data_IF_738838822497
#
_entry.id   IF_738838822497
#
_cell.length_a   1.000
_cell.length_b   1.000
_cell.length_c   1.000
_cell.angle_alpha   90.00
_cell.angle_beta   90.00
_cell.angle_gamma   90.00
#
_symmetry.space_group_name_H-M   'P 1'
#
loop_
_entity.id
_entity.type
_entity.pdbx_description
1 polymer ?
#
# COMPACT_ATOMS: atom_id res chain seq x y z
N UNK A 1 7.74 -3.11 -6.17
CA UNK A 1 7.88 -4.10 -7.50
C UNK A 1 7.10 -4.91 -7.41
N UNK A 2 6.61 -5.88 -8.55
CA UNK A 2 5.95 -7.27 -8.32
C UNK A 2 6.46 -8.29 -8.75
N UNK A 3 6.31 -9.52 -8.82
CA UNK A 3 6.95 -10.89 -9.27
C UNK A 3 5.96 -11.67 -9.27
N UNK A 4 5.60 -12.74 -10.48
CA UNK A 4 5.26 -13.98 -9.97
C UNK A 4 5.92 -15.10 -8.99
N UNK A 5 5.29 -15.44 -7.95
CA UNK A 5 5.74 -16.48 -7.49
C UNK A 5 5.05 -17.86 -7.00
N UNK A 6 5.37 -18.42 -6.21
CA UNK A 6 4.97 -19.64 -5.60
C UNK A 6 4.77 -19.74 -4.68
N UNK A 7 3.58 -19.53 -3.68
CA UNK A 7 3.30 -20.31 -1.98
C UNK A 7 2.88 -21.48 -1.85
N UNK A 8 3.49 -22.24 -1.12
CA UNK A 8 2.80 -24.10 -1.35
C UNK A 8 2.36 -24.51 -2.20
N UNK A 9 2.99 -24.29 -3.74
CA UNK A 9 2.73 -25.13 -4.68
C UNK A 9 1.65 -24.04 -5.29
N UNK A 10 1.06 -23.60 -5.23
CA UNK A 10 -0.29 -22.17 -5.97
C UNK A 10 0.96 -21.32 -6.34
N UNK A 11 0.31 -20.65 -7.17
CA UNK A 11 0.25 -19.39 -8.26
C UNK A 11 0.57 -18.67 -7.16
N UNK A 12 1.44 -17.28 -6.77
CA UNK A 12 1.43 -16.53 -6.23
C UNK A 12 1.94 -15.38 -6.58
N UNK A 13 1.08 -14.11 -5.63
CA UNK A 13 2.07 -12.60 -6.09
C UNK A 13 3.01 -11.97 -5.05
N UNK A 14 4.01 -11.94 -5.61
CA UNK A 14 5.23 -10.86 -4.27
C UNK A 14 4.54 -9.67 -4.77
N UNK A 15 4.44 -8.75 -3.53
CA UNK A 15 4.31 -7.04 -3.94
C UNK A 15 5.41 -6.72 -2.48
N UNK A 16 6.32 -5.97 -3.19
CA UNK A 16 6.82 -4.85 -2.31
C UNK A 16 6.37 -3.72 -2.55
N UNK A 17 6.16 -2.89 -1.19
CA UNK A 17 6.30 -1.37 -1.13
C UNK A 17 7.88 -0.84 -0.85
N UNK A 18 8.11 0.08 -1.54
CA UNK A 18 9.27 0.78 -1.04
C UNK A 18 8.87 2.09 -0.33
N UNK A 19 9.01 2.86 0.89
CA UNK A 19 9.01 3.86 1.91
C UNK A 19 9.26 5.12 1.26
N UNK A 20 10.95 4.92 0.15
CA UNK A 20 11.29 6.32 -0.86
C UNK A 20 11.20 5.93 -2.29
N UNK A 21 11.24 6.98 -3.45
CA UNK A 21 10.91 6.48 -4.72
C UNK A 21 11.99 8.00 -4.89
N UNK A 22 12.39 7.35 -6.54
CA UNK A 22 13.31 8.76 -6.89
C UNK A 22 12.14 9.87 -7.64
N UNK A 23 11.84 11.12 -6.76
CA UNK A 23 10.90 12.35 -7.09
C UNK A 23 11.17 12.53 -8.93
N UNK A 24 10.15 12.27 -9.81
CA UNK A 24 9.83 12.07 -10.66
C UNK A 24 9.34 14.25 -10.76
N UNK A 25 9.79 14.52 -11.23
CA UNK A 25 9.01 16.42 -11.28
C UNK A 25 8.20 16.38 -12.43
N UNK A 26 7.82 15.38 -13.44
CA UNK A 26 7.23 15.44 -14.49
C UNK A 26 6.15 14.68 -14.32
N UNK A 27 5.65 13.72 -12.99
CA UNK A 27 4.67 13.38 -12.73
C UNK A 27 4.05 14.51 -11.65
N UNK A 28 4.36 15.27 -11.30
CA UNK A 28 3.57 15.77 -9.90
C UNK A 28 3.94 14.84 -8.78
N UNK A 29 4.98 14.56 -8.69
CA UNK A 29 4.97 13.51 -6.66
C UNK A 29 5.09 14.25 -5.92
N UNK A 30 4.40 14.66 -5.27
CA UNK A 30 4.56 15.33 -4.02
C UNK A 30 5.07 14.54 -3.01
N UNK A 31 5.98 15.29 -2.39
CA UNK A 31 6.34 14.78 -1.07
C UNK A 31 5.88 14.80 0.32
N UNK A 32 5.22 13.67 0.86
CA UNK A 32 4.62 14.46 2.21
C UNK A 32 5.27 13.53 3.43
N UNK A 33 5.17 13.71 4.59
CA UNK A 33 5.85 13.38 5.75
C UNK A 33 5.55 12.11 6.17
N UNK A 34 6.31 11.34 6.47
CA UNK A 34 6.11 9.82 7.08
C UNK A 34 5.14 9.89 7.96
N UNK A 35 4.11 8.85 8.05
CA UNK A 35 3.84 8.75 9.30
C UNK A 35 4.26 8.32 10.67
N UNK A 36 3.60 8.87 11.79
CA UNK A 36 4.35 8.46 12.99
C UNK A 36 4.41 7.00 13.30
N UNK A 37 3.09 5.98 13.16
CA UNK A 37 3.32 4.82 12.69
C UNK A 37 4.34 3.98 11.83
N UNK A 38 5.13 4.67 10.75
CA UNK A 38 6.05 3.87 9.88
C UNK A 38 7.04 4.46 10.73
N UNK A 39 7.47 5.59 10.76
CA UNK A 39 8.53 6.39 10.82
C UNK A 39 8.85 6.93 12.83
N UNK A 40 8.43 5.79 13.92
CA UNK A 40 8.20 6.32 14.80
C UNK A 40 9.62 7.44 15.63
N UNK A 41 10.56 6.88 15.18
CA UNK A 41 12.26 7.41 15.02
C UNK A 41 12.85 8.29 14.43
N UNK A 42 11.59 8.78 13.50
CA UNK A 42 13.05 9.60 12.19
C UNK A 42 13.69 9.09 11.24
N UNK A 43 13.70 7.85 11.27
CA UNK A 43 14.85 7.47 10.93
C UNK A 43 15.48 7.02 9.36
N UNK A 44 13.62 6.96 8.71
CA UNK A 44 13.19 7.13 7.15
C UNK A 44 12.98 8.56 6.91
N UNK A 45 13.30 9.54 7.19
CA UNK A 45 12.88 10.84 7.37
C UNK A 45 14.36 10.69 7.15
N UNK A 46 15.30 10.61 8.09
CA UNK A 46 16.76 11.06 8.19
C UNK A 46 17.20 10.61 6.22
N UNK A 47 16.66 9.57 5.81
CA UNK A 47 17.48 8.84 4.56
C UNK A 47 17.14 9.89 3.55
N UNK A 48 15.63 10.44 3.71
CA UNK A 48 15.02 11.56 2.63
C UNK A 48 16.10 12.09 1.52
N UNK A 49 16.39 12.76 0.65
CA UNK A 49 17.12 12.99 -0.07
C UNK A 49 16.13 13.99 -0.99
N UNK A 50 16.58 15.35 -1.41
CA UNK A 50 15.89 16.10 -2.69
C UNK A 50 15.26 15.00 -4.03
N UNK A 51 16.25 14.37 -4.16
CA UNK A 51 15.80 13.49 -5.28
C UNK A 51 15.23 11.97 -4.99
N UNK A 52 14.83 12.04 -3.31
CA UNK A 52 14.37 10.55 -2.82
C UNK A 52 13.62 11.57 -1.88
N UNK A 53 12.07 10.77 -2.01
CA UNK A 53 10.97 11.18 -1.07
C UNK A 53 10.03 9.90 -1.19
N UNK A 54 9.03 10.56 -0.02
CA UNK A 54 7.82 9.55 0.34
C UNK A 54 6.92 10.18 -0.38
N UNK A 55 5.51 9.58 -1.35
CA UNK A 55 4.53 10.04 -1.65
C UNK A 55 3.29 9.16 -0.82
N UNK A 56 2.19 9.98 -1.37
CA UNK A 56 1.05 9.23 -1.11
C UNK A 56 1.04 7.53 -1.47
N UNK A 57 1.29 7.36 -2.70
CA UNK A 57 1.64 6.47 -3.71
C UNK A 57 2.74 5.25 -2.49
N UNK A 58 3.09 5.92 -1.80
CA UNK A 58 4.05 4.85 -0.70
C UNK A 58 3.80 4.50 0.36
N UNK A 59 2.16 4.87 0.57
CA UNK A 59 1.97 5.06 2.16
C UNK A 59 1.06 3.87 2.03
N UNK A 60 1.14 3.22 3.10
CA UNK A 60 0.06 1.79 3.57
C UNK A 60 -1.67 2.06 4.42
N UNK A 61 -2.57 2.19 3.53
CA UNK A 61 -3.79 3.05 4.32
C UNK A 61 -3.98 0.98 5.17
N UNK A 62 -3.85 1.48 6.70
CA UNK A 62 -4.57 0.43 7.30
C UNK A 62 -5.56 0.60 8.17
N UNK A 63 -6.77 0.14 7.88
CA UNK A 63 -7.99 0.01 7.93
C UNK A 63 -8.45 -0.76 8.96
N UNK A 64 -9.55 -0.37 9.94
CA UNK A 64 -10.51 -1.74 10.56
C UNK A 64 -12.10 -1.40 10.88
N UNK A 65 -12.86 -2.66 10.31
CA UNK A 65 -13.85 -2.26 10.67
C UNK A 65 -13.91 -2.52 12.38
N UNK A 66 -15.10 -1.34 12.78
CA UNK A 66 -15.39 -0.87 13.99
C UNK A 66 -16.83 -1.35 14.37
N UNK A 67 -18.25 -1.77 13.73
CA UNK A 67 -19.41 -2.32 14.03
C UNK A 67 -20.05 -2.74 12.78
N UNK A 68 -20.75 -3.92 12.84
CA UNK A 68 -21.43 -3.79 11.72
C UNK A 68 -22.60 -4.32 12.66
N UNK A 69 -23.64 -2.56 12.06
CA UNK A 69 -24.90 -2.44 12.86
C UNK A 69 -25.50 -2.62 11.92
N UNK A 70 -27.01 -4.28 12.82
CA UNK A 70 -27.76 -4.23 11.82
C UNK A 70 -29.44 -3.86 12.41
N UNK A 71 -29.35 -2.86 11.76
CA UNK A 71 -30.86 -2.26 11.88
C UNK A 71 -32.24 -2.51 11.00
N UNK A 72 -32.79 -3.51 11.05
CA UNK A 72 -34.20 -3.46 10.61
C UNK A 72 -33.25 -3.78 8.67
N UNK A 73 -32.80 -4.52 7.93
CA UNK A 73 -32.47 -5.36 6.73
C UNK A 73 -31.65 -4.09 6.33
N UNK A 74 -30.49 -3.14 7.32
CA UNK A 74 -29.37 -2.44 6.21
C UNK A 74 -28.34 -2.82 7.15
N UNK A 75 -27.24 -3.46 6.35
CA UNK A 75 -26.11 -3.91 7.13
C UNK A 75 -25.20 -2.26 7.03
N UNK A 76 -24.82 -1.78 8.11
CA UNK A 76 -24.00 -0.68 7.32
C UNK A 76 -22.46 -1.37 8.71
N UNK A 77 -21.61 -0.97 7.62
CA UNK A 77 -20.28 -1.28 8.07
C UNK A 77 -19.35 0.34 8.56
N UNK A 78 -19.28 0.56 9.25
CA UNK A 78 -18.17 1.38 9.93
C UNK A 78 -16.61 1.41 9.65
N UNK A 79 -16.05 2.30 8.72
CA UNK A 79 -14.56 1.89 8.41
C UNK A 79 -13.67 3.09 9.02
N UNK A 80 -12.68 2.71 9.64
CA UNK A 80 -11.97 3.96 10.18
C UNK A 80 -10.34 3.38 10.54
N UNK A 81 -9.80 4.52 10.42
CA UNK A 81 -7.75 4.33 10.28
C UNK A 81 -7.48 3.34 11.50
N UNK A 82 -6.53 2.29 11.45
CA UNK A 82 -6.10 1.92 12.23
C UNK A 82 -4.39 1.94 12.29
N UNK A 83 -3.75 1.60 13.69
CA UNK A 83 -2.37 1.64 13.44
C UNK A 83 -1.91 0.20 13.03
N UNK A 84 -1.09 0.17 12.21
CA UNK A 84 -0.25 -0.89 11.83
C UNK A 84 -0.33 -2.28 13.23
N UNK A 85 -0.14 -1.88 14.33
CA UNK A 85 0.12 -2.35 15.95
C UNK A 85 -1.09 -3.28 15.98
N UNK A 86 -2.18 -2.88 15.58
CA UNK A 86 -3.76 -3.58 15.47
C UNK A 86 -3.73 -4.58 15.06
N UNK A 87 -2.82 -5.50 13.86
CA UNK A 87 -2.88 -6.28 13.19
C UNK A 87 -1.65 -7.79 14.06
N UNK A 88 -1.59 -9.04 14.07
CA UNK A 88 -1.16 -9.75 14.77
C UNK A 88 -1.09 -10.73 13.65
N UNK A 89 0.09 -11.86 13.71
CA UNK A 89 0.32 -12.67 13.17
C UNK A 89 -1.18 -13.91 13.66
N UNK A 90 -1.68 -14.76 12.64
CA UNK A 90 -3.08 -14.95 12.71
C UNK A 90 -3.89 -14.48 12.51
N UNK A 91 -4.26 -13.13 12.38
CA UNK A 91 -5.16 -12.46 11.81
C UNK A 91 -5.80 -12.80 10.32
N UNK A 92 -7.09 -12.46 9.66
CA UNK A 92 -7.03 -12.63 8.82
C UNK A 92 -7.95 -11.51 8.21
N UNK A 93 -6.78 -10.81 7.13
CA UNK A 93 -6.82 -9.63 6.52
C UNK A 93 -8.08 -9.31 5.32
N UNK A 94 -8.49 -8.44 4.94
CA UNK A 94 -8.59 -8.36 3.39
C UNK A 94 -7.88 -7.16 2.94
N UNK A 95 -7.19 -7.58 1.93
CA UNK A 95 -5.93 -6.39 1.28
C UNK A 95 -6.57 -6.10 -0.14
N UNK A 96 -6.90 -4.97 -0.51
CA UNK A 96 -6.53 -4.19 -1.49
C UNK A 96 -5.72 -4.02 -2.02
N UNK A 97 -5.76 -3.95 -3.64
CA UNK A 97 -4.23 -3.87 -4.07
C UNK A 97 -4.89 -3.02 -5.40
N UNK A 98 -4.68 -2.14 -5.87
CA UNK A 98 -5.42 -1.40 -7.91
C UNK A 98 -3.85 -2.03 -8.33
N UNK A 99 -4.03 -2.33 -9.39
CA UNK A 99 -2.91 -3.35 -10.51
C UNK A 99 -3.14 -2.30 -11.91
N UNK A 100 -2.62 -1.50 -12.17
CA UNK A 100 -2.28 -0.84 -13.71
C UNK A 100 -1.63 -1.68 -14.42
N UNK A 101 -1.91 -2.80 -15.85
CA UNK A 101 -1.48 -2.98 -16.61
C UNK A 101 -1.47 -2.22 -17.94
N UNK A 102 0.11 -2.07 -18.22
CA UNK A 102 -0.32 -1.17 -18.98
C UNK A 102 1.05 -1.88 -20.24
N UNK A 103 0.22 -2.19 -21.32
CA UNK A 103 0.18 -2.90 -22.72
C UNK A 103 1.28 -1.85 -23.55
N UNK A 104 2.96 -2.61 -23.88
CA UNK A 104 3.47 -2.53 -23.78
C UNK A 104 3.86 -2.69 -25.73
N UNK A 105 5.04 -2.13 -26.36
CA UNK A 105 4.79 -2.70 -27.96
C UNK A 105 5.63 -3.85 -28.34
N UNK A 106 4.88 -5.26 -28.74
CA UNK A 106 5.21 -6.24 -29.00
C UNK A 106 5.18 -7.21 -28.06
N UNK A 107 3.57 -7.48 -28.14
CA UNK A 107 2.62 -7.97 -26.81
C UNK A 107 3.78 -8.26 -25.63
N UNK A 108 4.43 -7.30 -24.87
CA UNK A 108 4.99 -7.43 -23.33
C UNK A 108 3.64 -6.47 -22.88
N UNK A 109 3.31 -6.95 -21.71
CA UNK A 109 2.42 -6.59 -20.77
C UNK A 109 3.38 -6.03 -19.51
N UNK A 110 3.21 -4.83 -19.09
CA UNK A 110 4.12 -4.50 -17.96
C UNK A 110 3.04 -3.67 -16.46
N UNK A 111 2.65 -5.16 -15.99
CA UNK A 111 2.01 -4.09 -14.90
C UNK A 111 2.85 -3.56 -13.63
N UNK A 112 1.59 -2.69 -13.09
CA UNK A 112 2.49 -2.19 -11.74
C UNK A 112 1.59 -2.08 -10.82
N UNK A 113 1.75 -1.79 -9.37
CA UNK A 113 0.92 -1.54 -8.05
C UNK A 113 0.76 -0.81 -8.08
N UNK A 114 -0.51 -0.57 -8.23
CA UNK A 114 -0.77 1.54 -7.68
C UNK A 114 -1.35 1.48 -6.13
N UNK A 115 -0.87 1.62 -5.03
CA UNK A 115 -1.19 1.38 -3.66
C UNK A 115 -1.75 2.92 -3.23
N UNK A 116 -3.18 2.82 -3.21
CA UNK A 116 -4.26 3.48 -2.84
C UNK A 116 -4.59 3.53 -1.30
#
# INVERSE_FOLDING_TARGET
AWAPTTFKGAPAMECTNQYLKKLREDLGDIAIPFPNEADPRGTLKQLTRPDLVHTEEDSVQYIRMLDQWRREKKVTCRYTKAKPQVFRIGDIVEVQITLAVVRGGKNAFRMKPILS
#
